data_IF_592916166194
#
_entry.id   IF_592916166194
#
_cell.length_a   1.000
_cell.length_b   1.000
_cell.length_c   1.000
_cell.angle_alpha   90.00
_cell.angle_beta   90.00
_cell.angle_gamma   90.00
#
_symmetry.space_group_name_H-M   'P 1'
#
loop_
_entity.id
_entity.type
_entity.pdbx_description
1 polymer ?
#
# COMPACT_ATOMS: atom_id res chain seq x y z
N UNK A 1 -48.33 18.07 -38.19
CA UNK A 1 -48.35 17.76 -36.96
C UNK A 1 -47.35 16.74 -36.19
N UNK A 2 -46.89 17.67 -35.50
CA UNK A 2 -46.96 17.96 -34.28
C UNK A 2 -46.93 16.84 -33.22
N UNK A 3 -45.82 16.19 -32.33
CA UNK A 3 -45.38 17.12 -31.44
C UNK A 3 -44.47 16.07 -30.36
N UNK A 4 -43.28 16.67 -30.21
CA UNK A 4 -42.26 15.95 -29.18
C UNK A 4 -41.98 14.69 -28.26
N UNK A 5 -40.63 14.63 -27.71
CA UNK A 5 -40.34 13.86 -26.45
C UNK A 5 -40.52 14.82 -25.09
N UNK A 6 -40.73 13.88 -24.26
CA UNK A 6 -39.47 14.41 -23.31
C UNK A 6 -39.40 12.90 -22.16
N UNK A 7 -38.20 12.93 -21.69
CA UNK A 7 -37.63 11.88 -20.66
C UNK A 7 -38.49 11.56 -19.43
N UNK A 8 -38.04 10.00 -18.86
CA UNK A 8 -37.85 9.85 -17.78
C UNK A 8 -37.40 8.40 -17.59
N UNK A 9 -36.30 8.24 -16.68
CA UNK A 9 -35.70 7.15 -15.58
C UNK A 9 -36.61 6.55 -14.85
N UNK A 10 -36.88 5.40 -14.54
CA UNK A 10 -36.71 4.97 -13.15
C UNK A 10 -35.84 3.99 -12.93
N UNK A 11 -34.95 3.82 -11.87
CA UNK A 11 -34.17 2.65 -10.92
C UNK A 11 -35.16 1.20 -11.60
N UNK A 12 -34.28 0.28 -11.38
CA UNK A 12 -33.64 -0.74 -10.39
C UNK A 12 -33.19 -2.15 -11.30
N UNK A 13 -32.11 -2.79 -10.26
CA UNK A 13 -31.64 -4.09 -10.17
C UNK A 13 -31.42 -4.90 -11.30
N UNK A 14 -30.27 -5.43 -11.55
CA UNK A 14 -30.15 -6.56 -12.36
C UNK A 14 -28.61 -6.88 -12.65
N UNK A 15 -27.83 -7.34 -12.06
CA UNK A 15 -25.84 -7.58 -12.47
C UNK A 15 -26.45 -8.90 -13.22
N UNK A 16 -26.23 -8.74 -14.73
CA UNK A 16 -25.55 -9.88 -15.37
C UNK A 16 -24.00 -10.19 -15.26
N UNK A 17 -24.07 -11.25 -14.83
CA UNK A 17 -23.04 -12.15 -15.27
C UNK A 17 -23.07 -13.92 -14.41
N UNK A 18 -23.89 -14.64 -15.19
CA UNK A 18 -24.36 -15.63 -14.52
C UNK A 18 -24.11 -16.56 -16.03
N UNK A 19 -23.26 -17.13 -16.01
CA UNK A 19 -23.28 -18.66 -17.07
C UNK A 19 -21.87 -18.67 -17.51
N UNK A 20 -20.87 -19.44 -17.46
CA UNK A 20 -20.61 -20.42 -18.23
C UNK A 20 -19.82 -21.73 -17.37
N UNK A 21 -20.10 -22.77 -16.70
CA UNK A 21 -19.66 -24.09 -16.62
C UNK A 21 -20.59 -24.95 -16.75
N UNK A 22 -19.99 -25.70 -18.09
CA UNK A 22 -20.74 -27.09 -18.14
C UNK A 22 -19.48 -28.07 -18.62
N UNK A 23 -19.35 -29.09 -17.91
CA UNK A 23 -19.21 -30.32 -18.55
C UNK A 23 -17.59 -31.07 -19.33
N UNK A 24 -16.98 -31.71 -18.20
CA UNK A 24 -16.39 -32.82 -18.45
C UNK A 24 -15.57 -33.68 -17.46
N UNK A 25 -16.23 -34.81 -17.05
CA UNK A 25 -15.59 -36.05 -16.39
C UNK A 25 -14.43 -36.66 -16.97
N UNK A 26 -13.71 -36.47 -16.63
CA UNK A 26 -12.16 -37.97 -17.68
C UNK A 26 -11.76 -38.44 -15.75
N UNK A 27 -11.36 -38.97 -15.38
CA UNK A 27 -10.85 -39.73 -14.26
C UNK A 27 -9.44 -40.67 -14.83
N UNK A 28 -8.27 -40.08 -14.53
CA UNK A 28 -7.06 -40.68 -14.52
C UNK A 28 -5.82 -40.05 -13.26
N UNK A 29 -5.72 -41.38 -12.86
CA UNK A 29 -4.54 -40.93 -11.75
C UNK A 29 -3.14 -39.90 -12.47
N UNK A 30 -4.06 -38.91 -10.84
CA UNK A 30 -2.17 -38.04 -10.39
C UNK A 30 -2.27 -38.23 -8.52
N UNK A 31 -1.33 -39.46 -8.35
CA UNK A 31 -0.57 -39.31 -7.25
C UNK A 31 -0.76 -38.39 -6.38
N UNK A 32 -0.88 -39.09 -5.22
CA UNK A 32 -1.03 -38.43 -3.85
C UNK A 32 -0.12 -37.37 -3.44
N UNK A 33 -0.55 -35.99 -3.37
CA UNK A 33 0.43 -35.03 -2.81
C UNK A 33 -0.56 -34.76 -1.57
N UNK A 34 -0.21 -35.61 -0.53
CA UNK A 34 -1.14 -34.95 0.55
C UNK A 34 -0.24 -33.49 0.91
N UNK A 35 -0.89 -32.76 0.84
CA UNK A 35 -0.90 -31.37 1.13
C UNK A 35 -1.00 -31.72 2.81
N UNK A 36 0.17 -32.12 3.82
CA UNK A 36 -0.05 -31.97 5.30
C UNK A 36 -1.04 -30.56 5.36
N UNK A 37 -1.97 -30.46 5.71
CA UNK A 37 -3.34 -29.68 6.25
C UNK A 37 -2.06 -29.44 8.00
N UNK A 38 -1.07 -28.66 7.67
CA UNK A 38 -0.98 -27.69 8.67
C UNK A 38 -2.21 -26.75 9.03
N UNK A 39 -3.18 -27.02 9.79
CA UNK A 39 -4.26 -26.03 10.37
C UNK A 39 -3.52 -24.95 10.50
N UNK A 40 -3.47 -23.94 10.02
CA UNK A 40 -2.48 -22.75 10.16
C UNK A 40 -3.50 -21.95 11.14
N UNK A 41 -2.94 -21.86 12.20
CA UNK A 41 -3.60 -21.37 13.29
C UNK A 41 -4.28 -19.90 12.70
N UNK A 42 -5.21 -20.00 12.65
CA UNK A 42 -6.17 -18.08 12.25
C UNK A 42 -5.20 -16.99 13.31
N UNK A 43 -4.61 -16.07 12.47
CA UNK A 43 -3.35 -15.13 12.78
C UNK A 43 -5.04 -14.02 13.62
N UNK A 44 -5.21 -15.08 14.78
CA UNK A 44 -6.89 -14.04 15.63
C UNK A 44 -5.83 -13.30 16.73
N UNK A 45 -4.48 -13.02 16.64
CA UNK A 45 -3.93 -12.88 17.27
C UNK A 45 -2.97 -11.88 17.20
N UNK A 46 -2.99 -11.01 16.08
CA UNK A 46 -2.67 -9.98 15.91
C UNK A 46 -4.05 -8.40 16.59
N UNK A 47 -4.07 -8.47 17.98
CA UNK A 47 -4.85 -7.47 18.24
C UNK A 47 -4.09 -6.02 18.36
N UNK A 48 -3.76 -5.76 16.66
CA UNK A 48 -3.72 -4.28 16.55
C UNK A 48 -4.83 -3.85 15.45
N UNK A 49 -5.71 -5.01 14.83
CA UNK A 49 -6.44 -4.84 14.14
C UNK A 49 -8.61 -4.09 14.78
N UNK A 50 -8.32 -4.18 15.89
CA UNK A 50 -9.50 -3.97 16.76
C UNK A 50 -9.90 -2.44 16.50
N UNK A 51 -9.14 -1.51 16.30
CA UNK A 51 -9.14 0.28 16.03
C UNK A 51 -10.03 0.78 15.12
N UNK A 52 -10.13 0.09 14.19
CA UNK A 52 -10.78 0.49 12.36
C UNK A 52 -12.03 -0.36 12.21
N UNK A 53 -12.68 -1.17 12.87
CA UNK A 53 -13.83 -1.39 12.80
C UNK A 53 -14.87 -1.14 12.09
N UNK A 54 -14.75 0.53 11.87
CA UNK A 54 -15.23 1.51 10.95
C UNK A 54 -14.27 2.19 10.34
N UNK A 55 -14.53 1.55 8.90
CA UNK A 55 -13.69 2.61 7.82
C UNK A 55 -14.23 3.92 7.59
N UNK A 56 -13.24 4.79 7.60
CA UNK A 56 -14.25 5.83 6.82
C UNK A 56 -14.82 6.15 6.17
N UNK A 57 -16.53 6.39 6.46
CA UNK A 57 -17.21 6.47 5.32
C UNK A 57 -17.11 6.90 3.89
N UNK A 58 -16.81 6.38 3.09
CA UNK A 58 -16.64 7.04 1.64
C UNK A 58 -16.17 8.80 1.72
N UNK A 59 -14.92 9.09 1.49
CA UNK A 59 -14.66 10.10 1.79
C UNK A 59 -13.46 10.88 2.75
N UNK A 60 -12.67 9.92 3.13
CA UNK A 60 -11.17 9.67 4.39
C UNK A 60 -11.00 11.41 4.42
N UNK A 61 -10.49 11.86 5.25
CA UNK A 61 -11.00 13.49 5.87
C UNK A 61 -9.28 13.73 5.78
N UNK A 62 -8.23 13.01 5.20
CA UNK A 62 -6.90 12.74 5.99
C UNK A 62 -6.06 12.34 4.82
N UNK A 63 -4.92 11.80 5.31
CA UNK A 63 -3.75 10.97 4.51
C UNK A 63 -4.59 9.88 4.04
N UNK A 64 -5.60 9.34 4.37
CA UNK A 64 -6.08 8.40 3.84
C UNK A 64 -6.62 8.17 2.85
N UNK A 65 -6.56 9.71 1.72
CA UNK A 65 -6.59 10.00 0.70
C UNK A 65 -5.56 9.61 -0.13
N UNK A 66 -4.51 9.35 0.35
CA UNK A 66 -3.15 8.90 -0.55
C UNK A 66 -3.51 7.46 -0.63
N UNK A 67 -2.91 7.12 -1.69
CA UNK A 67 -2.73 6.14 -2.42
C UNK A 67 -1.48 5.44 -1.73
N UNK A 68 -0.11 6.18 -1.56
CA UNK A 68 1.18 5.67 -0.81
C UNK A 68 0.54 5.20 0.29
N UNK A 69 -0.37 6.15 1.16
CA UNK A 69 -0.60 5.22 2.51
C UNK A 69 -0.60 4.15 2.46
N UNK A 70 -1.80 3.67 1.62
CA UNK A 70 -2.30 2.54 2.00
C UNK A 70 -1.64 1.37 1.15
N UNK A 71 -0.85 1.78 0.11
CA UNK A 71 0.31 0.50 0.10
C UNK A 71 1.65 0.32 0.90
N UNK A 72 1.60 1.66 1.79
CA UNK A 72 2.52 1.51 3.17
C UNK A 72 2.11 0.50 3.97
N UNK A 73 0.20 0.69 4.46
CA UNK A 73 -0.31 0.43 5.17
C UNK A 73 -0.14 -1.22 4.68
N UNK A 74 -0.19 -1.89 3.30
CA UNK A 74 -0.47 -3.30 3.01
C UNK A 74 1.71 -3.56 2.94
N UNK A 75 2.40 -3.16 2.83
CA UNK A 75 3.95 -3.14 3.13
C UNK A 75 3.89 -3.49 4.52
N UNK A 76 3.28 -2.61 5.55
CA UNK A 76 3.98 -2.81 6.86
C UNK A 76 3.30 -4.22 7.34
N UNK A 77 2.27 -4.65 7.23
CA UNK A 77 1.37 -5.70 7.43
C UNK A 77 1.88 -7.13 6.86
N UNK A 78 2.34 -7.11 5.23
CA UNK A 78 3.20 -8.36 4.69
C UNK A 78 4.36 -8.04 5.51
N UNK A 79 4.82 -7.46 5.97
CA UNK A 79 6.63 -7.44 6.53
C UNK A 79 6.64 -7.73 7.72
N UNK A 80 4.86 -7.97 8.76
CA UNK A 80 4.95 -8.36 9.96
C UNK A 80 4.78 -9.53 10.09
N UNK A 81 4.04 -9.76 8.91
CA UNK A 81 4.15 -11.97 8.37
C UNK A 81 5.09 -12.25 8.39
N UNK A 82 5.88 -11.61 7.55
CA UNK A 82 7.53 -12.08 7.06
C UNK A 82 8.25 -12.23 8.14
N UNK A 83 8.37 -10.93 8.67
CA UNK A 83 9.65 -11.18 9.91
C UNK A 83 8.95 -11.86 11.01
N UNK A 84 7.67 -12.41 11.15
CA UNK A 84 7.52 -13.51 12.25
C UNK A 84 7.35 -15.07 11.46
N UNK A 85 7.50 -15.04 10.54
CA UNK A 85 7.54 -16.81 9.77
C UNK A 85 9.04 -16.91 9.62
N UNK A 86 9.61 -15.71 9.11
CA UNK A 86 11.18 -16.13 8.65
C UNK A 86 12.51 -15.54 9.24
N UNK A 87 11.89 -14.74 10.25
CA UNK A 87 12.75 -14.42 11.05
C UNK A 87 13.17 -14.45 12.34
N UNK A 88 13.92 -14.60 12.83
CA UNK A 88 14.58 -15.07 14.53
C UNK A 88 14.19 -13.63 15.14
N UNK A 89 13.08 -13.55 15.97
CA UNK A 89 12.93 -12.48 16.76
C UNK A 89 14.21 -12.20 17.82
N UNK A 90 15.42 -12.87 17.86
CA UNK A 90 16.22 -12.60 18.65
C UNK A 90 16.99 -12.26 17.99
N UNK A 91 17.15 -11.89 16.50
CA UNK A 91 18.18 -10.85 15.56
C UNK A 91 17.60 -9.77 15.44
N UNK A 92 18.51 -8.73 15.74
CA UNK A 92 18.69 -6.98 15.13
C UNK A 92 17.83 -6.92 13.76
N UNK A 93 18.25 -8.03 12.90
CA UNK A 93 17.34 -7.48 11.73
C UNK A 93 15.89 -7.68 11.75
N UNK A 94 15.23 -8.15 12.74
CA UNK A 94 13.81 -8.62 13.16
C UNK A 94 12.90 -7.36 13.23
N UNK A 95 13.96 -6.43 14.58
CA UNK A 95 13.97 -5.03 14.24
C UNK A 95 14.04 -4.17 13.97
N UNK A 96 14.79 -3.95 12.93
CA UNK A 96 15.39 -3.33 12.14
C UNK A 96 14.22 -3.16 11.09
N UNK A 97 13.95 -4.62 10.17
CA UNK A 97 12.60 -4.85 9.26
C UNK A 97 11.25 -4.18 10.06
N UNK A 98 10.79 -4.26 11.31
CA UNK A 98 9.75 -4.03 11.91
C UNK A 98 9.65 -2.37 11.71
N UNK A 99 10.80 -1.55 12.40
CA UNK A 99 11.10 -0.62 12.53
C UNK A 99 11.17 0.36 10.79
N UNK A 100 11.92 0.11 10.14
CA UNK A 100 11.90 0.39 8.44
C UNK A 100 10.39 0.77 7.91
N UNK A 101 9.50 -0.56 8.33
CA UNK A 101 8.75 -0.66 7.80
C UNK A 101 7.49 0.30 8.59
N UNK A 102 7.61 0.34 9.90
CA UNK A 102 6.72 1.62 10.36
C UNK A 102 6.78 2.33 10.23
N UNK A 103 8.17 2.96 9.74
CA UNK A 103 8.35 4.45 9.97
C UNK A 103 8.46 5.26 8.81
N UNK A 104 8.54 4.22 7.55
CA UNK A 104 8.07 4.36 6.41
C UNK A 104 6.58 4.66 5.93
N UNK A 105 6.05 4.31 6.55
CA UNK A 105 4.66 4.18 6.74
C UNK A 105 3.92 5.91 7.67
N UNK A 106 4.54 5.64 8.85
CA UNK A 106 4.24 6.88 9.64
C UNK A 106 4.58 8.42 9.43
N UNK A 107 6.02 8.56 8.96
CA UNK A 107 6.39 9.58 7.62
C UNK A 107 5.65 10.13 6.83
N UNK A 108 4.84 9.39 6.46
CA UNK A 108 3.75 9.87 5.04
C UNK A 108 2.68 10.27 5.69
N UNK A 109 2.28 9.73 7.02
CA UNK A 109 0.96 10.53 7.45
C UNK A 109 1.22 11.67 8.42
N UNK A 110 2.69 12.03 8.88
CA UNK A 110 3.18 13.19 9.73
C UNK A 110 3.07 13.99 8.40
N UNK A 111 4.01 13.79 7.35
CA UNK A 111 4.41 14.86 6.14
C UNK A 111 3.15 15.43 5.94
N UNK A 112 2.06 14.58 5.46
CA UNK A 112 0.45 14.57 5.57
C UNK A 112 -0.29 16.44 6.77
N UNK A 113 0.55 15.78 7.77
CA UNK A 113 0.12 16.74 8.55
C UNK A 113 0.75 18.13 9.37
N UNK A 114 2.12 18.07 7.96
CA UNK A 114 2.62 18.88 8.15
C UNK A 114 2.08 20.51 7.57
N UNK A 115 1.80 22.08 8.33
CA UNK A 115 1.78 23.19 8.02
C UNK A 115 2.29 23.34 6.38
N UNK A 116 3.64 23.36 6.78
CA UNK A 116 4.31 23.59 5.12
C UNK A 116 5.20 22.38 4.42
N UNK A 117 4.63 22.64 3.29
CA UNK A 117 5.35 21.80 2.05
C UNK A 117 6.56 21.52 2.34
N UNK A 118 7.61 22.24 2.66
CA UNK A 118 8.71 21.44 3.22
C UNK A 118 9.24 20.95 4.14
N UNK A 119 8.15 20.71 4.90
CA UNK A 119 7.90 20.05 6.66
C UNK A 119 7.38 18.79 6.23
N UNK A 120 6.78 18.29 4.98
CA UNK A 120 6.04 17.58 4.36
C UNK A 120 7.04 16.84 3.57
N UNK A 121 7.51 17.59 2.67
CA UNK A 121 8.89 16.94 1.74
C UNK A 121 9.86 16.40 2.39
N UNK A 122 10.38 16.90 3.86
CA UNK A 122 11.46 16.20 4.61
C UNK A 122 10.65 14.89 4.96
N UNK A 123 9.70 14.77 5.31
CA UNK A 123 9.13 13.62 6.08
C UNK A 123 8.78 12.37 4.85
N UNK A 124 8.28 13.01 3.74
CA UNK A 124 8.13 11.99 2.74
C UNK A 124 9.52 11.30 2.19
N UNK A 125 10.62 12.10 2.24
CA UNK A 125 11.89 11.87 2.15
C UNK A 125 12.55 10.62 3.16
N UNK A 126 11.86 11.33 4.53
CA UNK A 126 12.62 10.23 5.44
C UNK A 126 11.54 8.65 5.19
N UNK A 127 10.30 8.96 4.89
CA UNK A 127 9.95 7.77 4.38
C UNK A 127 10.07 6.85 3.46
N UNK A 128 10.47 7.47 2.26
CA UNK A 128 11.61 7.18 1.15
C UNK A 128 12.80 6.50 1.78
N UNK A 129 13.46 6.61 2.45
CA UNK A 129 14.85 5.91 2.78
C UNK A 129 14.58 5.26 3.23
N UNK A 130 13.30 4.76 4.15
CA UNK A 130 13.23 3.77 5.36
C UNK A 130 12.62 2.93 4.10
N UNK A 131 11.53 2.96 3.64
CA UNK A 131 11.46 2.13 2.18
C UNK A 131 12.50 1.31 1.64
N UNK A 132 13.68 2.23 1.15
CA UNK A 132 14.74 2.05 0.44
C UNK A 132 15.43 0.73 1.40
N UNK A 133 15.76 1.03 2.93
CA UNK A 133 16.35 0.22 3.62
C UNK A 133 15.43 -1.22 3.74
N UNK A 134 14.87 -1.22 4.02
CA UNK A 134 13.83 -2.44 3.91
C UNK A 134 13.78 -3.27 2.76
N UNK A 135 13.60 -2.82 1.43
CA UNK A 135 14.36 -3.04 0.27
C UNK A 135 15.44 -4.07 0.46
N UNK A 136 16.25 -3.10 0.75
CA UNK A 136 18.02 -3.89 0.76
C UNK A 136 17.83 -5.17 1.63
N UNK A 137 17.43 -4.96 2.83
CA UNK A 137 16.96 -5.81 4.34
C UNK A 137 16.34 -7.92 3.36
N UNK A 138 15.42 -7.04 2.73
CA UNK A 138 14.75 -8.41 1.86
C UNK A 138 15.81 -8.53 0.74
N UNK A 139 16.76 -7.99 -0.16
CA UNK A 139 17.68 -8.40 -1.08
C UNK A 139 18.54 -9.02 -0.29
N UNK A 140 18.86 -8.27 1.08
CA UNK A 140 19.57 -9.24 1.96
C UNK A 140 19.95 -10.41 2.37
N UNK A 141 17.85 -10.77 2.23
CA UNK A 141 17.61 -12.22 2.71
C UNK A 141 17.79 -12.86 2.10
N UNK A 142 17.31 -12.64 0.59
CA UNK A 142 17.60 -13.42 -0.37
C UNK A 142 19.44 -13.85 -0.56
N UNK A 143 19.99 -12.94 -0.36
CA UNK A 143 21.47 -13.97 -1.09
C UNK A 143 22.18 -14.10 0.07
N UNK A 144 21.74 -14.14 1.01
CA UNK A 144 22.04 -15.00 2.32
C UNK A 144 21.94 -16.21 2.56
N UNK A 145 20.70 -16.41 2.06
CA UNK A 145 19.85 -17.93 1.86
C UNK A 145 20.44 -18.16 0.28
N UNK A 146 20.70 -17.75 -0.15
CA UNK A 146 21.06 -18.43 -2.00
C UNK A 146 19.32 -18.49 -2.65
N UNK A 147 18.87 -17.13 -2.77
CA UNK A 147 17.73 -16.77 -2.95
C UNK A 147 17.68 -16.20 -4.10
N UNK A 148 17.03 -16.47 -5.60
CA UNK A 148 17.16 -15.67 -6.67
C UNK A 148 16.06 -14.37 -6.43
N UNK A 149 16.77 -13.27 -6.76
CA UNK A 149 15.64 -12.33 -7.07
C UNK A 149 15.12 -12.00 -8.35
N UNK A 150 13.88 -12.23 -8.63
CA UNK A 150 13.32 -12.04 -9.96
C UNK A 150 13.85 -10.24 -10.79
N UNK A 151 14.07 -10.61 -11.74
CA UNK A 151 13.95 -9.56 -12.93
C UNK A 151 13.20 -8.52 -12.99
N UNK A 152 13.56 -7.72 -13.61
CA UNK A 152 12.35 -6.49 -13.19
C UNK A 152 11.10 -6.90 -14.60
N UNK A 153 11.51 -7.82 -15.56
CA UNK A 153 10.36 -7.80 -16.30
C UNK A 153 9.53 -9.09 -16.12
N UNK A 154 9.82 -9.95 -14.98
CA UNK A 154 9.52 -11.54 -14.72
C UNK A 154 7.51 -11.13 -14.71
N UNK A 155 7.20 -12.32 -15.51
CA UNK A 155 5.50 -11.72 -15.70
C UNK A 155 5.04 -11.56 -14.48
N UNK A 156 5.26 -12.32 -13.19
CA UNK A 156 4.66 -12.41 -11.67
C UNK A 156 5.38 -10.56 -10.92
N UNK A 157 5.94 -9.82 -11.39
CA UNK A 157 6.65 -8.93 -11.15
C UNK A 157 5.71 -7.75 -11.87
N UNK A 158 5.53 -8.18 -12.69
CA UNK A 158 4.83 -7.18 -14.23
C UNK A 158 3.41 -7.02 -13.95
N UNK A 159 2.59 -8.22 -13.20
CA UNK A 159 1.27 -8.60 -12.70
C UNK A 159 1.43 -7.91 -11.21
N UNK A 160 2.30 -7.50 -10.06
CA UNK A 160 2.18 -7.33 -8.77
C UNK A 160 2.31 -5.49 -8.95
N UNK A 161 3.15 -5.47 -10.35
CA UNK A 161 3.29 -3.46 -10.33
C UNK A 161 1.87 -3.41 -11.04
N UNK A 162 1.13 -4.19 -11.88
CA UNK A 162 -0.25 -3.40 -12.19
C UNK A 162 -1.25 -3.56 -11.23
N UNK A 163 -1.15 -4.62 -10.32
CA UNK A 163 -1.91 -4.39 -9.29
C UNK A 163 -2.42 -3.29 -8.36
N UNK A 164 -3.56 -2.81 -7.82
CA UNK A 164 -3.89 -1.58 -7.70
C UNK A 164 -4.51 -1.53 -6.37
N UNK A 165 -3.66 -1.06 -5.17
CA UNK A 165 -3.97 -1.27 -3.87
C UNK A 165 -4.82 -0.05 -3.73
N UNK A 166 -6.52 -0.38 -3.42
CA UNK A 166 -7.46 0.13 -3.51
C UNK A 166 -7.96 0.79 -1.90
N UNK A 167 -7.94 2.38 -2.10
CA UNK A 167 -8.02 2.81 -0.43
C UNK A 167 -9.18 2.16 -0.17
N UNK A 168 -9.31 2.05 1.30
CA UNK A 168 -10.31 1.69 2.30
C UNK A 168 -11.35 0.23 2.20
N UNK A 169 -10.25 -0.52 1.17
CA UNK A 169 -10.54 -2.06 0.56
C UNK A 169 -9.12 -3.23 1.19
N UNK A 170 -8.27 -2.38 1.98
CA UNK A 170 -6.83 -3.21 2.51
C UNK A 170 -7.66 -4.19 3.74
N UNK A 171 -8.72 -3.52 4.25
CA UNK A 171 -8.38 -3.86 5.77
C UNK A 171 -9.00 -5.65 5.80
N UNK A 172 -9.38 -6.70 5.00
CA UNK A 172 -9.38 -7.35 5.12
C UNK A 172 -9.14 -8.74 4.81
N UNK A 173 -8.87 -8.52 3.35
CA UNK A 173 -7.93 -9.92 2.56
C UNK A 173 -6.48 -9.68 2.02
N UNK A 174 -5.36 -9.39 2.09
CA UNK A 174 -3.99 -10.05 1.22
C UNK A 174 -4.30 -10.74 0.20
N UNK A 175 -5.56 -11.31 0.03
CA UNK A 175 -5.85 -12.57 -1.20
C UNK A 175 -5.06 -12.17 -2.20
N UNK A 176 -5.11 -11.10 -2.58
CA UNK A 176 -4.31 -10.74 -3.95
C UNK A 176 -2.89 -11.25 -3.60
N UNK A 177 -2.33 -11.51 -2.75
CA UNK A 177 -0.64 -11.24 -2.59
C UNK A 177 -0.45 -12.93 -1.99
N UNK A 178 -1.52 -13.65 -1.51
CA UNK A 178 -1.16 -14.79 -0.84
C UNK A 178 -0.72 -15.79 -1.35
N UNK A 179 -1.13 -16.15 -2.67
CA UNK A 179 0.16 -17.02 -3.39
C UNK A 179 0.99 -16.38 -3.79
N UNK A 180 1.74 -15.63 -3.52
CA UNK A 180 3.33 -15.45 -3.21
C UNK A 180 4.26 -15.39 -2.15
N UNK A 181 3.04 -15.55 -0.88
CA UNK A 181 3.64 -15.69 0.66
C UNK A 181 3.65 -17.13 1.17
N UNK A 182 4.01 -18.06 -0.11
CA UNK A 182 3.98 -19.41 0.58
C UNK A 182 5.20 -19.90 0.57
N UNK A 183 6.10 -19.06 0.62
CA UNK A 183 7.85 -19.73 0.10
C UNK A 183 8.51 -18.55 0.75
N UNK A 184 9.69 -18.07 1.09
CA UNK A 184 10.23 -17.47 1.66
C UNK A 184 10.93 -16.33 0.37
N UNK A 185 11.45 -17.12 -0.48
CA UNK A 185 11.65 -16.40 -1.82
C UNK A 185 10.96 -15.96 -2.89
N UNK A 186 9.73 -16.38 -2.68
CA UNK A 186 7.94 -15.52 -3.43
C UNK A 186 7.46 -14.29 -2.47
N UNK A 187 7.79 -14.78 -1.53
CA UNK A 187 7.57 -13.40 -0.21
C UNK A 187 8.66 -12.33 -0.14
N UNK A 188 9.88 -12.92 0.06
CA UNK A 188 11.01 -11.75 -0.74
C UNK A 188 10.59 -10.56 -1.98
N UNK A 189 10.32 -11.44 -2.83
CA UNK A 189 10.42 -10.77 -4.21
C UNK A 189 8.83 -9.92 -4.37
N UNK A 190 7.88 -10.40 -3.79
CA UNK A 190 6.98 -9.77 -3.39
C UNK A 190 7.30 -8.63 -3.09
N UNK A 191 7.87 -8.48 -1.61
CA UNK A 191 8.20 -7.62 -1.32
C UNK A 191 8.91 -6.24 -1.15
N UNK A 192 10.19 -6.82 -2.33
CA UNK A 192 10.97 -6.06 -2.95
C UNK A 192 10.10 -5.43 -4.36
N UNK A 193 8.94 -6.39 -4.81
CA UNK A 193 8.00 -5.20 -5.86
C UNK A 193 7.27 -4.52 -5.25
N UNK A 194 6.48 -4.47 -4.53
CA UNK A 194 6.13 -3.74 -3.54
C UNK A 194 6.98 -2.43 -3.11
N UNK A 195 8.00 -2.56 -2.34
CA UNK A 195 8.98 -1.43 -2.05
C UNK A 195 9.00 -0.95 -3.40
N UNK A 196 9.45 -0.97 -4.30
CA UNK A 196 10.13 -0.90 -5.47
C UNK A 196 8.86 0.39 -5.90
N UNK A 197 7.47 -0.35 -6.00
CA UNK A 197 6.11 0.43 -6.39
C UNK A 197 6.27 1.51 -5.31
N UNK A 198 6.08 1.68 -4.12
CA UNK A 198 5.60 2.17 -2.94
C UNK A 198 6.61 3.35 -3.03
N UNK A 199 8.63 3.42 -3.80
CA UNK A 199 9.02 4.40 -3.80
C UNK A 199 8.64 4.96 -4.99
N UNK A 200 8.13 4.80 -6.04
CA UNK A 200 7.84 5.46 -7.25
C UNK A 200 6.76 6.11 -7.13
N UNK A 201 5.90 5.67 -6.06
CA UNK A 201 4.56 6.80 -6.02
C UNK A 201 4.74 7.98 -5.10
N UNK A 202 5.71 7.44 -3.79
CA UNK A 202 6.25 8.31 -3.47
C UNK A 202 7.27 9.87 -3.86
N UNK A 203 7.98 9.01 -5.02
CA UNK A 203 8.79 10.09 -5.86
C UNK A 203 7.95 11.01 -6.82
N UNK A 204 6.44 10.61 -6.53
CA UNK A 204 5.77 11.41 -7.98
C UNK A 204 5.01 12.49 -6.91
N UNK A 205 4.30 11.48 -5.65
CA UNK A 205 3.78 12.42 -4.83
C UNK A 205 5.05 14.11 -4.11
N UNK A 206 6.00 13.53 -3.55
CA UNK A 206 6.98 14.39 -3.75
C UNK A 206 6.97 15.42 -5.01
N UNK A 207 7.21 15.39 -6.10
CA UNK A 207 7.18 15.72 -7.19
C UNK A 207 5.82 16.85 -6.89
N UNK A 208 4.43 16.37 -6.78
CA UNK A 208 3.63 16.71 -6.54
C UNK A 208 3.80 17.99 -5.89
N UNK A 209 4.02 17.76 -4.48
CA UNK A 209 4.22 18.71 -3.50
C UNK A 209 4.84 19.67 -3.48
N UNK A 210 6.29 19.71 -4.48
CA UNK A 210 7.09 20.69 -4.81
C UNK A 210 6.41 21.71 -5.73
N UNK A 211 6.09 20.94 -6.75
CA UNK A 211 5.47 22.24 -7.89
C UNK A 211 3.95 22.73 -7.19
N UNK A 212 3.50 22.33 -6.76
CA UNK A 212 2.67 23.10 -5.47
C UNK A 212 3.08 24.07 -4.81
N UNK A 213 4.40 23.86 -4.04
CA UNK A 213 5.20 24.27 -3.53
C UNK A 213 5.50 25.95 -4.07
N UNK A 214 5.88 25.76 -5.53
CA UNK A 214 6.68 26.47 -6.56
C UNK A 214 5.47 27.69 -6.66
N UNK A 215 3.96 27.18 -6.67
CA UNK A 215 3.11 27.71 -7.67
C UNK A 215 2.02 28.78 -6.73
N UNK A 216 2.48 27.98 -5.37
CA UNK A 216 1.37 28.71 -4.13
C UNK A 216 2.08 29.43 -3.13
N UNK A 217 3.71 29.34 -3.19
CA UNK A 217 4.07 29.77 -2.58
C UNK A 217 4.51 29.34 -0.91
N UNK A 218 5.53 29.74 -0.22
CA UNK A 218 5.86 28.95 1.36
C UNK A 218 4.60 29.59 2.26
N UNK A 219 4.40 28.62 3.60
CA UNK A 219 3.76 28.80 4.62
C UNK A 219 3.84 30.38 5.28
N UNK A 220 5.36 30.05 5.63
CA UNK A 220 6.19 31.19 6.02
C UNK A 220 5.76 32.59 5.18
N UNK A 221 6.20 32.61 3.80
CA UNK A 221 5.87 33.63 2.72
C UNK A 221 3.87 34.09 3.01
N UNK A 222 3.11 33.40 3.16
CA UNK A 222 1.78 33.30 2.84
C UNK A 222 1.41 33.91 3.86
N UNK A 223 1.72 33.53 5.64
CA UNK A 223 2.06 34.29 6.98
C UNK A 223 2.29 35.57 6.72
N UNK A 224 3.61 35.74 6.41
CA UNK A 224 4.26 37.16 5.95
C UNK A 224 3.33 37.93 5.18
N UNK A 225 2.44 38.10 4.34
CA UNK A 225 2.20 38.30 3.28
C UNK A 225 0.69 39.09 4.19
N UNK A 226 -0.06 37.94 4.79
CA UNK A 226 -1.21 38.11 5.91
C UNK A 226 -1.17 38.87 6.42
N UNK A 227 0.34 39.21 7.12
CA UNK A 227 0.63 40.05 8.19
C UNK A 227 0.50 41.43 7.95
N UNK A 228 1.19 41.51 6.56
CA UNK A 228 1.55 43.12 5.81
C UNK A 228 -0.09 43.69 5.57
N UNK A 229 -0.66 42.28 4.79
CA UNK A 229 -2.60 43.39 4.65
C UNK A 229 -2.75 43.11 6.00
N UNK A 230 -2.83 42.56 6.99
CA UNK A 230 -3.71 43.40 8.54
C UNK A 230 -3.13 45.10 8.62
N UNK A 231 -1.81 44.65 8.76
CA UNK A 231 -0.92 45.99 8.98
C UNK A 231 -1.53 47.11 8.48
N UNK A 232 -1.77 46.72 7.17
CA UNK A 232 -2.33 48.02 5.76
C UNK A 232 -3.75 48.50 6.64
N UNK A 233 -4.81 47.48 6.59
CA UNK A 233 -5.97 47.25 6.73
C UNK A 233 -6.63 48.02 8.05
N UNK A 234 -5.63 47.60 9.15
CA UNK A 234 -5.81 48.19 10.13
C UNK A 234 -5.63 49.71 10.71
N UNK A 235 -5.44 50.19 9.74
CA UNK A 235 -5.26 52.07 9.74
C UNK A 235 -6.71 52.64 8.56
#
# INVERSE_FOLDING_TARGET
MSISRPANWPNSAGCCCAKIFRGTKALGNMCDFTVKSHTYKTYTTYMTYTTYINPPRSGGNGHEKLVVYWLGVTIYDLNQIFIDRYIDRRLRTYDQMLQSARSGKQNIVEGWLQHSREGNLKLLDISRVSYAELKEDFGDYLRSHNLFQWDKNDPRVLVIRQTRDLPYKTYRSYTTYVSYMDTSKRFSNLMITLLHKESYLLDRLMKSTEQRFLREGGFRENLFRKRVEYKNHGK
#
